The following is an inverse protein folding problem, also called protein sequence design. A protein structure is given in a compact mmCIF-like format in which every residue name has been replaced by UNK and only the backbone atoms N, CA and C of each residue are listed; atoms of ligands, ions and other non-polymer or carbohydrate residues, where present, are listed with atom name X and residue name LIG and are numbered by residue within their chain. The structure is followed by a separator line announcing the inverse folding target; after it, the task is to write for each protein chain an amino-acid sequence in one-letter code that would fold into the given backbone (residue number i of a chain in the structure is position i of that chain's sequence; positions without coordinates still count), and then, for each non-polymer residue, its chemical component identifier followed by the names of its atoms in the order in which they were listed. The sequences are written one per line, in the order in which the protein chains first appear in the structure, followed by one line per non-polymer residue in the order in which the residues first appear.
data_IF_854966214088
#
_entry.id   IF_854966214088
#
_cell.length_a   1.000
_cell.length_b   1.000
_cell.length_c   1.000
_cell.angle_alpha   90.00
_cell.angle_beta   90.00
_cell.angle_gamma   90.00
#
_symmetry.space_group_name_H-M   'P 1'
#
loop_
_entity.id
_entity.type
_entity.pdbx_description
1 polymer ?
#
# COMPACT_ATOMS: atom_id res chain seq x y z
N UNK A 1 -1.54 -9.35 23.64
CA UNK A 1 -2.32 -8.92 23.56
C UNK A 1 -2.46 -9.08 21.83
N UNK A 2 -3.63 -9.72 21.21
CA UNK A 2 -3.47 -9.99 19.60
C UNK A 2 -3.52 -8.60 18.62
N UNK A 3 -2.84 -8.88 17.66
CA UNK A 3 -2.89 -7.27 16.93
C UNK A 3 -4.38 -7.20 16.52
N UNK A 4 -4.81 -5.52 16.95
CA UNK A 4 -5.58 -5.07 16.62
C UNK A 4 -6.41 -4.70 15.16
N UNK A 5 -5.08 -4.45 13.87
CA UNK A 5 -5.44 -3.72 12.87
C UNK A 5 -5.36 -2.58 12.29
N UNK A 6 -5.13 -1.78 13.18
CA UNK A 6 -3.99 -0.33 13.22
C UNK A 6 -3.15 -0.01 13.68
N UNK A 7 -2.54 0.51 12.70
CA UNK A 7 -0.52 0.88 13.03
C UNK A 7 0.58 -0.19 12.05
N UNK A 8 1.34 0.24 12.00
CA UNK A 8 2.71 -0.85 11.23
C UNK A 8 2.68 -1.52 12.46
N UNK A 9 3.65 -2.71 11.76
CA UNK A 9 4.05 -4.05 12.50
C UNK A 9 5.00 -3.72 13.38
N UNK A 10 5.99 -2.21 12.89
CA UNK A 10 6.75 -1.71 13.72
C UNK A 10 6.57 -1.07 15.19
N UNK A 11 5.24 -0.56 14.40
CA UNK A 11 4.62 0.18 15.92
C UNK A 11 4.15 -0.77 17.13
N UNK A 12 3.85 -1.65 16.22
CA UNK A 12 3.30 -3.22 17.13
C UNK A 12 4.37 -3.66 18.61
N UNK A 13 5.51 -3.32 17.82
CA UNK A 13 6.93 -4.27 18.44
C UNK A 13 7.40 -3.39 19.11
N UNK A 14 7.11 -2.24 19.68
CA UNK A 14 7.68 -0.85 20.17
C UNK A 14 7.17 -1.49 21.31
N UNK A 15 5.15 -1.45 21.51
CA UNK A 15 4.89 -1.48 22.72
C UNK A 15 5.31 -2.48 23.79
N UNK A 16 5.90 -3.51 23.11
CA UNK A 16 6.36 -4.79 24.34
C UNK A 16 7.92 -4.03 24.73
N UNK A 17 8.68 -3.65 24.05
CA UNK A 17 10.02 -3.07 24.91
C UNK A 17 9.91 -1.89 25.29
N UNK A 18 9.61 -1.18 25.88
CA UNK A 18 9.47 -0.03 26.56
C UNK A 18 8.00 0.48 27.36
N UNK A 19 7.92 0.82 28.23
CA UNK A 19 6.68 1.70 29.03
C UNK A 19 6.25 3.31 28.34
N UNK A 20 7.33 3.82 27.93
CA UNK A 20 6.78 4.78 27.00
C UNK A 20 7.14 4.35 25.65
N UNK A 21 6.31 4.56 24.40
CA UNK A 21 6.87 4.27 23.00
C UNK A 21 7.66 5.68 22.80
N UNK A 22 8.82 4.92 22.25
CA UNK A 22 9.94 5.41 20.91
C UNK A 22 9.15 5.96 19.50
N UNK A 23 8.91 6.60 18.98
CA UNK A 23 8.73 6.85 17.79
C UNK A 23 9.54 5.69 16.77
N UNK A 24 9.17 4.91 15.68
CA UNK A 24 10.01 3.96 15.17
C UNK A 24 11.06 4.49 14.29
N UNK A 25 12.38 4.22 14.55
CA UNK A 25 13.48 5.10 13.71
C UNK A 25 13.07 5.02 12.43
N UNK A 26 12.81 6.02 11.72
CA UNK A 26 12.39 5.94 9.76
C UNK A 26 14.10 5.76 9.58
N UNK A 27 14.37 5.10 8.13
CA UNK A 27 15.77 5.21 7.79
C UNK A 27 15.61 6.20 6.73
N UNK A 28 16.46 7.19 7.43
CA UNK A 28 16.12 8.42 6.62
C UNK A 28 17.10 8.56 5.47
N UNK A 29 18.04 7.74 5.32
CA UNK A 29 19.01 7.33 3.97
C UNK A 29 18.26 6.74 2.88
N UNK A 30 17.53 5.72 3.24
CA UNK A 30 16.28 4.84 2.44
C UNK A 30 15.69 5.95 2.26
N UNK A 31 14.56 6.99 2.86
CA UNK A 31 13.71 8.09 2.05
C UNK A 31 14.61 8.60 1.06
N UNK A 32 15.66 9.66 1.36
CA UNK A 32 16.72 10.31 0.58
C UNK A 32 17.02 9.34 -0.92
N UNK A 33 17.46 8.27 -0.73
CA UNK A 33 17.65 7.41 -2.01
C UNK A 33 16.83 7.28 -2.89
N UNK A 34 15.41 6.86 -2.42
CA UNK A 34 14.55 6.17 -3.22
C UNK A 34 13.26 7.30 -3.27
N UNK A 35 13.62 8.82 -2.75
CA UNK A 35 12.54 9.66 -2.89
C UNK A 35 11.38 9.45 -3.99
N UNK A 36 12.30 9.27 -5.40
CA UNK A 36 11.06 9.47 -6.64
C UNK A 36 11.71 8.34 -7.24
N UNK A 37 11.69 7.02 -6.65
CA UNK A 37 11.57 5.58 -6.82
C UNK A 37 10.51 5.06 -6.99
N UNK A 38 9.67 4.62 -7.71
CA UNK A 38 8.28 3.96 -7.98
C UNK A 38 8.24 2.32 -8.86
N UNK A 39 8.39 1.63 -8.10
CA UNK A 39 8.04 0.32 -8.99
C UNK A 39 6.27 0.18 -9.46
N UNK A 40 6.18 -0.02 -10.33
CA UNK A 40 5.01 -0.22 -11.41
C UNK A 40 4.55 -1.13 -12.18
N UNK A 41 3.08 -1.70 -11.69
CA UNK A 41 3.17 -3.75 -11.96
C UNK A 41 1.30 -3.35 -12.78
N UNK A 42 1.58 -3.86 -13.71
CA UNK A 42 -0.07 -3.99 -13.85
C UNK A 42 -0.32 -5.14 -13.22
N UNK A 43 -1.74 -4.95 -12.65
CA UNK A 43 -2.41 -5.93 -12.21
C UNK A 43 -3.39 -6.36 -12.51
N UNK A 44 -4.26 -7.70 -12.39
CA UNK A 44 -5.68 -8.37 -12.76
C UNK A 44 -6.14 -8.94 -11.95
N UNK A 45 -7.57 -8.96 -10.88
CA UNK A 45 -8.21 -9.54 -9.65
C UNK A 45 -8.23 -10.75 -10.25
N UNK A 46 -7.72 -11.99 -9.51
CA UNK A 46 -8.32 -13.43 -9.86
C UNK A 46 -9.32 -13.80 -8.74
N UNK A 47 -10.61 -13.20 -9.31
CA UNK A 47 -12.05 -13.66 -8.80
C UNK A 47 -12.89 -14.15 -10.05
N UNK A 48 -13.62 -15.21 -8.86
CA UNK A 48 -14.52 -16.13 -9.84
C UNK A 48 -15.80 -15.48 -10.23
N UNK A 49 -15.62 -14.10 -10.90
CA UNK A 49 -16.54 -13.30 -11.07
C UNK A 49 -15.88 -13.11 -12.43
N UNK A 50 -16.97 -13.12 -13.15
CA UNK A 50 -16.29 -12.70 -14.81
C UNK A 50 -16.10 -11.22 -14.68
N UNK A 51 -16.89 -10.36 -14.32
CA UNK A 51 -16.70 -8.75 -14.37
C UNK A 51 -15.34 -8.62 -14.12
N UNK A 52 -14.99 -8.98 -12.69
CA UNK A 52 -13.53 -8.96 -11.99
C UNK A 52 -12.44 -8.98 -12.93
N UNK A 53 -12.76 -10.39 -13.66
CA UNK A 53 -11.66 -10.73 -14.47
C UNK A 53 -11.07 -9.53 -15.74
N UNK A 54 -11.88 -9.07 -15.99
CA UNK A 54 -11.53 -8.04 -17.11
C UNK A 54 -11.15 -6.33 -16.10
N UNK A 55 -11.22 -6.52 -15.15
CA UNK A 55 -10.38 -4.88 -14.57
C UNK A 55 -9.10 -5.30 -14.08
N UNK A 56 -8.13 -4.05 -14.52
CA UNK A 56 -6.99 -3.85 -14.49
C UNK A 56 -6.42 -2.84 -13.51
N UNK A 57 -5.63 -3.37 -12.93
CA UNK A 57 -5.28 -2.47 -11.90
C UNK A 57 -3.75 -1.88 -11.93
N UNK A 58 -3.22 -0.28 -11.33
CA UNK A 58 -2.16 -0.60 -11.55
C UNK A 58 -1.74 -0.38 -10.03
N UNK A 59 -0.47 -0.98 -9.70
CA UNK A 59 0.22 -1.74 -8.23
C UNK A 59 1.51 -0.63 -8.43
N UNK A 60 1.64 0.40 -7.58
CA UNK A 60 2.54 1.13 -7.42
C UNK A 60 3.39 0.95 -5.90
N UNK A 61 4.66 0.84 -5.79
CA UNK A 61 5.16 0.41 -4.92
C UNK A 61 6.34 1.56 -4.45
N UNK A 62 6.12 2.42 -3.50
CA UNK A 62 7.36 3.88 -3.15
C UNK A 62 8.10 3.09 -2.87
N UNK A 63 9.40 2.96 -3.02
CA UNK A 63 10.50 2.31 -2.13
C UNK A 63 11.20 3.34 -1.23
N UNK A 64 10.82 4.90 -1.10
CA UNK A 64 10.72 5.62 -0.22
C UNK A 64 10.98 5.34 1.17
N UNK A 65 9.53 4.77 1.57
CA UNK A 65 8.48 4.45 2.53
C UNK A 65 7.95 3.46 2.83
N UNK A 66 8.05 2.30 1.57
CA UNK A 66 7.35 0.73 1.97
C UNK A 66 6.07 1.13 1.63
N UNK A 67 5.34 2.25 1.21
CA UNK A 67 4.30 2.28 0.77
C UNK A 67 3.61 1.53 -0.21
N UNK A 68 2.44 1.41 -0.40
CA UNK A 68 1.56 0.87 -1.55
C UNK A 68 0.59 1.66 -1.74
N UNK A 69 0.25 1.47 -3.56
CA UNK A 69 -1.01 1.92 -3.79
C UNK A 69 -1.38 1.70 -4.96
N UNK A 70 -2.85 1.19 -4.73
CA UNK A 70 -3.55 0.47 -6.16
C UNK A 70 -4.58 1.20 -6.28
N UNK A 71 -4.49 1.49 -8.05
CA UNK A 71 -5.11 2.76 -9.20
C UNK A 71 -5.62 1.99 -9.49
N UNK A 72 -7.26 1.78 -10.00
CA UNK A 72 -7.97 1.34 -10.89
C UNK A 72 -8.31 2.22 -12.62
N UNK A 73 -7.70 2.41 -13.70
CA UNK A 73 -7.81 3.60 -14.46
C UNK A 73 -9.20 3.29 -15.14
N UNK A 74 -9.82 4.67 -15.21
CA UNK A 74 -11.51 4.70 -15.47
C UNK A 74 -11.09 4.11 -17.38
N UNK A 75 -12.18 3.62 -17.27
CA UNK A 75 -12.74 2.90 -18.65
C UNK A 75 -13.60 3.38 -19.25
N UNK A 76 -13.49 3.98 -20.37
CA UNK A 76 -15.07 4.79 -20.65
C UNK A 76 -16.10 3.72 -20.99
N UNK A 77 -17.27 4.38 -20.56
CA UNK A 77 -18.85 3.30 -20.34
C UNK A 77 -18.73 2.00 -19.48
N UNK A 78 -17.38 1.94 -18.47
CA UNK A 78 -17.49 0.57 -17.90
C UNK A 78 -18.74 0.66 -16.46
N UNK A 79 -19.06 1.73 -15.91
CA UNK A 79 -20.26 1.89 -15.47
C UNK A 79 -19.43 2.43 -13.46
N UNK A 80 -18.07 2.20 -13.82
CA UNK A 80 -17.09 2.78 -12.63
C UNK A 80 -16.90 4.00 -12.31
N UNK A 81 -16.49 4.53 -11.24
CA UNK A 81 -16.09 5.61 -11.55
C UNK A 81 -14.54 5.29 -11.05
N UNK A 82 -13.53 5.42 -11.89
CA UNK A 82 -12.41 4.82 -11.39
C UNK A 82 -11.60 5.89 -10.42
N UNK A 83 -10.55 4.99 -9.73
CA UNK A 83 -10.27 6.32 -8.53
C UNK A 83 -9.22 5.12 -8.10
N UNK A 84 -8.44 5.42 -6.99
CA UNK A 84 -7.65 5.23 -5.90
C UNK A 84 -8.27 4.41 -5.40
N UNK A 85 -7.76 3.17 -5.32
CA UNK A 85 -8.72 1.63 -4.45
C UNK A 85 -8.13 1.44 -3.31
N UNK A 86 -6.66 2.11 -2.77
CA UNK A 86 -6.49 1.81 -1.35
C UNK A 86 -4.53 2.27 -1.28
N UNK A 87 -4.57 3.41 -0.20
CA UNK A 87 -3.00 3.38 0.23
C UNK A 87 -3.14 3.18 1.41
N UNK A 88 -1.42 2.11 1.91
CA UNK A 88 -1.40 1.88 3.11
C UNK A 88 -0.10 2.35 3.20
#
# INVERSE_FOLDING_TARGET
PPYNGFGLLEDSLQNCLSLVPKPPRKDVLKMLENDHEVLRYAAVLDSPNAEDKVRRFILSYFLANDMLSIYEPHVRNSGFIGGVLEKS
#
